data_IF_290145813760
#
_entry.id   IF_290145813760
#
_cell.length_a   1.000
_cell.length_b   1.000
_cell.length_c   1.000
_cell.angle_alpha   90.00
_cell.angle_beta   90.00
_cell.angle_gamma   90.00
#
_symmetry.space_group_name_H-M   'P 1'
#
loop_
_entity.id
_entity.type
_entity.pdbx_description
1 polymer ?
#
# COMPACT_ATOMS: atom_id res chain seq x y z
N UNK A 1 -49.31 -4.30 50.92
CA UNK A 1 -49.72 -5.23 50.95
C UNK A 1 -49.39 -6.36 50.73
N UNK A 2 -48.75 -7.41 51.47
CA UNK A 2 -48.42 -9.03 51.02
C UNK A 2 -48.35 -9.21 50.26
N UNK A 3 -47.02 -9.87 49.55
CA UNK A 3 -46.66 -11.18 51.04
C UNK A 3 -46.32 -12.20 49.97
N UNK A 4 -44.98 -13.25 50.34
CA UNK A 4 -45.08 -14.86 50.55
C UNK A 4 -44.02 -15.37 49.06
N UNK A 5 -42.98 -15.47 50.04
CA UNK A 5 -42.20 -16.45 49.93
C UNK A 5 -42.27 -17.93 49.25
N UNK A 6 -40.64 -18.76 48.36
CA UNK A 6 -40.31 -19.77 48.54
C UNK A 6 -40.92 -20.95 48.98
N UNK A 7 -40.34 -22.48 49.18
CA UNK A 7 -39.11 -22.40 48.76
C UNK A 7 -38.14 -23.56 47.72
N UNK A 8 -37.47 -23.65 47.57
CA UNK A 8 -36.86 -25.21 48.04
C UNK A 8 -35.93 -26.12 46.76
N UNK A 9 -34.70 -26.83 47.41
CA UNK A 9 -33.81 -27.66 46.65
C UNK A 9 -32.62 -27.56 47.08
N UNK A 10 -31.80 -28.11 48.19
CA UNK A 10 -30.86 -28.18 48.26
C UNK A 10 -30.30 -30.07 47.82
N UNK A 11 -28.95 -30.28 47.65
CA UNK A 11 -28.57 -31.14 47.17
C UNK A 11 -27.01 -31.10 46.47
N UNK A 12 -25.75 -31.41 47.21
CA UNK A 12 -25.09 -32.49 47.06
C UNK A 12 -23.98 -32.37 46.25
N UNK A 13 -23.01 -32.42 46.51
CA UNK A 13 -21.52 -32.69 47.00
C UNK A 13 -20.64 -33.61 46.24
N UNK A 14 -19.61 -33.66 46.25
CA UNK A 14 -18.57 -34.34 45.67
C UNK A 14 -17.71 -33.81 44.71
N UNK A 15 -16.32 -33.37 45.25
CA UNK A 15 -15.24 -34.30 44.31
C UNK A 15 -14.79 -33.94 43.11
N UNK A 16 -13.30 -33.52 43.47
CA UNK A 16 -11.97 -33.57 42.62
C UNK A 16 -11.94 -32.96 41.47
N UNK A 17 -10.88 -32.38 41.26
CA UNK A 17 -10.07 -31.72 39.71
C UNK A 17 -9.13 -30.84 39.91
N UNK A 18 -7.92 -30.78 40.51
CA UNK A 18 -6.92 -30.12 40.25
C UNK A 18 -6.68 -30.38 38.26
N UNK A 19 -6.93 -29.59 37.68
CA UNK A 19 -6.60 -29.36 36.44
C UNK A 19 -5.38 -28.87 36.30
N UNK A 20 -4.35 -29.39 36.20
CA UNK A 20 -3.42 -28.26 35.73
C UNK A 20 -3.50 -27.26 34.47
N UNK A 21 -2.97 -26.12 34.97
CA UNK A 21 -3.23 -24.89 33.88
C UNK A 21 -2.15 -25.55 33.22
N UNK A 22 -2.63 -26.19 31.63
CA UNK A 22 -1.55 -25.76 30.73
C UNK A 22 -1.72 -24.41 29.92
N UNK A 23 -0.47 -23.50 30.80
CA UNK A 23 0.16 -22.74 29.87
C UNK A 23 0.42 -22.71 28.24
N UNK A 24 -0.66 -23.22 27.29
CA UNK A 24 -0.37 -23.47 26.35
C UNK A 24 -0.79 -22.44 25.27
N UNK A 25 -0.22 -21.16 24.23
CA UNK A 25 -0.94 -20.62 23.67
C UNK A 25 -0.22 -19.39 23.13
N UNK A 26 0.78 -19.29 23.18
CA UNK A 26 1.55 -17.88 23.01
C UNK A 26 2.59 -18.33 21.39
N UNK A 27 2.32 -19.29 21.09
CA UNK A 27 3.04 -19.58 20.24
C UNK A 27 2.85 -20.90 18.71
N UNK A 28 1.81 -20.32 18.31
CA UNK A 28 0.97 -21.39 17.07
C UNK A 28 1.15 -20.49 16.25
N UNK A 29 0.78 -18.76 15.98
CA UNK A 29 0.57 -17.93 15.09
C UNK A 29 1.98 -18.08 14.41
N UNK A 30 3.43 -18.06 14.83
CA UNK A 30 4.58 -17.95 14.51
C UNK A 30 4.21 -18.86 13.70
N UNK A 31 4.36 -20.24 13.88
CA UNK A 31 4.62 -21.55 13.13
C UNK A 31 3.52 -21.34 11.88
N UNK A 32 2.54 -20.53 11.36
CA UNK A 32 1.69 -20.51 10.80
C UNK A 32 2.11 -19.73 9.64
N UNK A 33 2.54 -18.58 9.82
CA UNK A 33 3.00 -17.50 8.77
C UNK A 33 5.25 -18.09 8.55
N UNK A 34 5.55 -18.51 9.32
CA UNK A 34 6.72 -19.54 8.25
C UNK A 34 6.03 -20.62 7.05
N UNK A 35 5.08 -21.40 7.70
CA UNK A 35 4.80 -22.18 6.57
C UNK A 35 3.93 -21.69 5.75
N UNK A 36 3.65 -20.52 5.80
CA UNK A 36 2.90 -19.78 4.56
C UNK A 36 3.84 -19.02 3.96
N UNK A 37 5.13 -18.68 4.32
CA UNK A 37 6.25 -17.99 3.52
C UNK A 37 7.06 -19.10 2.79
N UNK A 38 7.12 -20.03 3.51
CA UNK A 38 7.71 -21.44 3.06
C UNK A 38 6.96 -21.87 1.62
N UNK A 39 5.90 -21.86 1.27
CA UNK A 39 4.74 -22.00 0.53
C UNK A 39 4.43 -21.00 -0.53
N UNK A 40 4.67 -19.80 -0.42
CA UNK A 40 5.23 -18.93 -0.91
C UNK A 40 5.96 -18.84 -1.97
N UNK A 41 7.49 -19.07 -0.98
CA UNK A 41 8.59 -18.95 -2.07
C UNK A 41 8.30 -20.16 -2.76
N UNK A 42 8.19 -21.62 -2.73
CA UNK A 42 7.93 -22.41 -3.05
C UNK A 42 7.08 -22.15 -4.77
N UNK A 43 6.35 -21.69 -4.17
CA UNK A 43 5.41 -21.74 -5.94
C UNK A 43 5.97 -20.34 -6.72
N UNK A 44 6.87 -19.59 -6.57
CA UNK A 44 7.81 -19.15 -7.09
C UNK A 44 8.85 -19.76 -8.26
N UNK A 45 8.75 -20.82 -7.53
CA UNK A 45 10.08 -21.45 -8.86
C UNK A 45 9.02 -22.12 -10.24
N UNK A 46 7.59 -22.13 -10.14
CA UNK A 46 6.70 -21.96 -11.19
C UNK A 46 6.29 -20.27 -11.78
N UNK A 47 5.93 -19.67 -10.99
CA UNK A 47 5.79 -18.26 -11.44
C UNK A 47 6.92 -17.41 -12.45
N UNK A 48 6.02 -17.47 -13.58
CA UNK A 48 6.92 -15.93 -14.18
C UNK A 48 6.26 -14.85 -14.08
N UNK A 49 6.94 -13.64 -13.55
CA UNK A 49 6.84 -12.51 -13.01
C UNK A 49 6.72 -11.39 -14.12
N UNK A 50 6.03 -10.99 -14.32
CA UNK A 50 6.14 -9.62 -15.57
C UNK A 50 7.25 -8.91 -15.82
N UNK A 51 8.17 -9.06 -14.49
CA UNK A 51 9.87 -8.43 -14.97
C UNK A 51 10.74 -9.44 -15.37
N UNK A 52 11.45 -9.72 -16.18
CA UNK A 52 11.82 -10.57 -16.43
C UNK A 52 13.10 -11.03 -15.46
N UNK A 53 13.29 -12.47 -15.42
CA UNK A 53 14.58 -12.67 -14.37
C UNK A 53 15.87 -11.82 -14.52
N UNK A 54 16.45 -11.88 -15.88
CA UNK A 54 17.51 -11.11 -16.29
C UNK A 54 17.98 -10.14 -16.10
N UNK A 55 16.47 -9.04 -15.81
CA UNK A 55 16.94 -7.69 -15.37
C UNK A 55 17.06 -7.68 -13.80
N UNK A 56 16.43 -8.26 -13.22
CA UNK A 56 16.50 -8.35 -11.66
C UNK A 56 17.86 -8.82 -11.49
N UNK A 57 18.43 -10.03 -11.88
CA UNK A 57 20.19 -10.46 -12.07
C UNK A 57 21.00 -9.09 -12.55
N UNK A 58 20.70 -8.33 -13.29
CA UNK A 58 21.42 -7.01 -13.45
C UNK A 58 21.68 -6.48 -12.48
N UNK A 59 20.14 -6.03 -12.26
CA UNK A 59 20.37 -5.01 -10.78
C UNK A 59 21.13 -5.55 -9.99
N UNK A 60 20.73 -6.60 -9.00
CA UNK A 60 21.02 -7.15 -8.33
C UNK A 60 22.08 -7.40 -8.13
N UNK A 61 23.06 -7.93 -9.51
CA UNK A 61 24.35 -8.10 -9.96
C UNK A 61 25.31 -6.58 -9.48
N UNK A 62 24.36 -5.24 -9.91
CA UNK A 62 24.89 -4.26 -10.27
C UNK A 62 24.90 -3.72 -8.27
N UNK A 63 24.30 -4.03 -7.68
CA UNK A 63 23.99 -3.90 -6.28
C UNK A 63 25.18 -4.91 -5.25
N UNK A 64 26.25 -5.52 -6.28
CA UNK A 64 27.19 -6.45 -5.31
C UNK A 64 26.29 -8.21 -4.78
N UNK A 65 25.00 -8.19 -5.08
CA UNK A 65 24.56 -9.46 -4.73
C UNK A 65 24.51 -10.62 -5.83
N UNK A 66 24.81 -11.41 -5.60
CA UNK A 66 24.53 -12.43 -6.68
C UNK A 66 23.99 -13.93 -6.08
N UNK A 67 23.11 -14.69 -6.26
CA UNK A 67 22.16 -15.77 -5.72
C UNK A 67 21.87 -16.62 -6.91
N UNK A 68 22.16 -17.70 -6.99
CA UNK A 68 21.61 -18.63 -8.00
C UNK A 68 20.31 -19.16 -8.03
N UNK A 69 19.83 -19.20 -6.66
CA UNK A 69 18.41 -19.53 -6.49
C UNK A 69 16.89 -17.97 -7.17
N UNK A 70 16.35 -19.19 -8.22
CA UNK A 70 15.98 -18.46 -8.55
C UNK A 70 14.66 -17.82 -7.94
N UNK A 71 14.13 -18.30 -6.93
CA UNK A 71 13.45 -18.12 -5.85
C UNK A 71 13.20 -16.45 -5.30
N UNK A 72 14.56 -16.38 -5.49
CA UNK A 72 15.09 -15.36 -4.76
C UNK A 72 14.89 -13.62 -5.85
N UNK A 73 15.80 -14.29 -6.99
CA UNK A 73 15.14 -13.11 -8.11
C UNK A 73 13.17 -13.02 -8.11
N UNK A 74 12.92 -13.70 -8.30
CA UNK A 74 11.77 -13.64 -8.67
C UNK A 74 10.85 -13.28 -7.44
N UNK A 75 11.45 -13.38 -6.17
CA UNK A 75 11.14 -12.56 -5.26
C UNK A 75 11.01 -11.24 -4.97
N UNK A 76 12.26 -10.23 -5.33
CA UNK A 76 12.58 -8.92 -5.79
C UNK A 76 11.68 -8.80 -6.81
N UNK A 77 11.60 -9.85 -8.06
CA UNK A 77 10.87 -8.95 -9.01
C UNK A 77 8.88 -9.08 -8.79
N UNK A 78 8.74 -9.65 -7.79
CA UNK A 78 7.03 -9.43 -7.61
C UNK A 78 7.43 -8.63 -6.54
N UNK A 79 8.29 -8.69 -5.79
CA UNK A 79 8.06 -7.06 -4.28
C UNK A 79 8.02 -5.85 -5.23
N UNK A 80 8.91 -6.02 -6.35
CA UNK A 80 9.07 -4.13 -7.20
C UNK A 80 7.94 -4.19 -7.96
N UNK A 81 7.29 -5.39 -8.81
CA UNK A 81 5.66 -5.43 -9.05
C UNK A 81 4.70 -4.53 -8.13
N UNK A 82 4.34 -5.63 -6.99
CA UNK A 82 3.62 -5.06 -5.93
C UNK A 82 4.24 -3.23 -5.77
N UNK A 83 5.35 -2.72 -5.27
CA UNK A 83 5.92 -1.32 -5.13
C UNK A 83 4.83 -0.82 -5.91
N UNK A 84 5.80 -0.98 -7.49
CA UNK A 84 5.05 -0.22 -8.96
C UNK A 84 3.32 -0.33 -8.54
N UNK A 85 2.27 -1.46 -8.47
CA UNK A 85 1.56 -1.50 -8.34
C UNK A 85 0.37 -0.64 -7.05
N UNK A 86 1.04 -0.78 -6.18
CA UNK A 86 0.71 0.35 -4.94
C UNK A 86 1.08 1.66 -4.91
N UNK A 87 1.82 2.43 -5.24
CA UNK A 87 1.85 3.61 -6.31
C UNK A 87 1.03 4.43 -7.00
N UNK A 88 0.75 2.92 -7.82
CA UNK A 88 0.11 3.53 -9.27
C UNK A 88 -1.32 3.80 -8.70
N UNK A 89 -1.89 2.06 -7.94
CA UNK A 89 -3.33 2.48 -7.20
C UNK A 89 -3.19 3.71 -6.62
N UNK A 90 -2.10 4.28 -5.45
CA UNK A 90 -2.58 5.61 -4.55
C UNK A 90 -2.64 6.62 -5.47
N UNK A 91 -1.74 6.96 -7.08
CA UNK A 91 -1.90 7.70 -7.65
C UNK A 91 -3.18 7.73 -8.49
N UNK A 92 -3.76 6.35 -8.67
CA UNK A 92 -5.39 6.47 -9.30
C UNK A 92 -6.75 6.95 -8.55
N UNK A 93 -6.40 6.64 -6.78
CA UNK A 93 -7.18 7.04 -6.38
C UNK A 93 -6.84 8.33 -6.02
N UNK A 94 -6.41 9.71 -6.04
CA UNK A 94 -5.72 10.99 -6.68
C UNK A 94 -6.47 11.50 -7.47
N UNK A 95 -6.16 10.70 -9.18
CA UNK A 95 -6.77 11.16 -10.07
C UNK A 95 -7.89 11.06 -10.09
N UNK A 96 -8.98 10.03 -9.44
CA UNK A 96 -10.37 10.15 -9.47
C UNK A 96 -10.96 10.94 -8.37
N UNK A 97 -10.38 11.54 -7.12
CA UNK A 97 -10.55 12.60 -6.93
C UNK A 97 -10.24 13.63 -7.19
N UNK A 98 -9.76 14.39 -8.02
CA UNK A 98 -9.41 15.03 -8.96
C UNK A 98 -10.43 15.14 -9.87
N UNK A 99 -10.83 14.27 -10.49
CA UNK A 99 -11.58 14.39 -11.55
C UNK A 99 -13.27 14.38 -11.04
N UNK A 100 -13.58 13.94 -10.04
CA UNK A 100 -14.70 14.11 -9.14
C UNK A 100 -15.03 15.08 -8.64
N UNK A 101 -14.36 15.86 -8.67
CA UNK A 101 -14.14 17.13 -7.53
C UNK A 101 -14.66 18.13 -8.62
N UNK A 102 -16.01 18.70 -8.19
CA UNK A 102 -17.37 19.90 -8.87
C UNK A 102 -15.82 20.91 -9.37
N UNK A 103 -16.14 21.06 -10.43
CA UNK A 103 -15.42 22.59 -11.32
C UNK A 103 -15.98 23.87 -10.91
N UNK A 104 -16.16 24.67 -9.68
CA UNK A 104 -16.98 25.66 -9.27
C UNK A 104 -17.23 26.86 -10.41
N UNK A 105 -16.67 26.42 -11.50
CA UNK A 105 -16.80 27.10 -12.32
C UNK A 105 -17.01 26.72 -13.67
N UNK A 106 -18.18 26.69 -14.34
CA UNK A 106 -18.35 26.23 -15.69
C UNK A 106 -19.91 25.60 -15.51
N UNK A 107 -20.89 26.61 -16.41
CA UNK A 107 -22.29 26.00 -16.73
C UNK A 107 -22.05 25.55 -18.36
N UNK A 108 -20.98 25.18 -18.28
CA UNK A 108 -20.62 24.48 -20.35
C UNK A 108 -20.46 22.97 -19.92
N UNK A 109 -21.55 22.38 -20.76
CA UNK A 109 -21.32 21.03 -20.94
C UNK A 109 -20.32 19.76 -20.14
N UNK A 110 -21.24 19.43 -18.90
CA UNK A 110 -20.20 17.52 -19.11
C UNK A 110 -19.89 17.19 -20.26
N UNK A 111 -17.93 17.33 -19.88
CA UNK A 111 -17.24 16.13 -21.30
C UNK A 111 -17.82 15.05 -20.94
N UNK A 112 -18.36 14.36 -21.75
CA UNK A 112 -18.74 13.25 -21.64
C UNK A 112 -17.60 12.06 -21.88
N UNK A 113 -16.65 12.37 -21.51
CA UNK A 113 -15.57 11.56 -20.98
C UNK A 113 -14.57 11.62 -20.28
N UNK A 114 -14.73 11.32 -19.35
CA UNK A 114 -14.20 11.34 -18.07
C UNK A 114 -12.64 10.26 -17.83
N UNK A 115 -12.00 10.41 -19.16
CA UNK A 115 -10.94 9.74 -19.37
C UNK A 115 -10.31 10.08 -17.74
N UNK A 116 -9.45 8.92 -17.36
CA UNK A 116 -8.48 8.67 -16.55
C UNK A 116 -6.80 8.72 -16.49
N UNK A 117 -6.27 10.23 -16.31
CA UNK A 117 -4.85 10.18 -17.30
C UNK A 117 -4.35 10.71 -15.57
N UNK A 118 -2.81 9.45 -15.43
CA UNK A 118 -2.38 9.99 -14.84
C UNK A 118 -1.51 11.05 -14.48
N UNK A 119 -1.01 11.71 -14.21
CA UNK A 119 -0.49 13.08 -13.90
C UNK A 119 0.49 14.18 -12.85
N UNK A 120 1.48 14.18 -13.38
CA UNK A 120 2.52 14.90 -12.22
C UNK A 120 2.01 15.13 -10.86
N UNK A 121 0.52 15.72 -10.47
CA UNK A 121 -0.18 16.04 -9.23
C UNK A 121 -0.46 14.60 -8.62
N UNK A 122 -0.81 13.94 -9.16
CA UNK A 122 -1.76 12.96 -8.75
C UNK A 122 -0.27 11.93 -8.30
N UNK A 123 1.06 11.95 -9.07
CA UNK A 123 1.79 10.69 -9.07
C UNK A 123 2.55 11.42 -7.73
N UNK A 124 2.90 12.61 -7.61
CA UNK A 124 3.73 13.80 -6.72
C UNK A 124 3.18 13.38 -5.05
N UNK A 125 1.70 12.99 -5.11
CA UNK A 125 0.98 12.84 -3.73
C UNK A 125 1.14 11.83 -3.45
N UNK A 126 1.19 10.81 -4.00
CA UNK A 126 1.23 9.03 -3.68
C UNK A 126 2.78 9.02 -3.53
N UNK A 127 3.83 9.48 -4.40
CA UNK A 127 5.31 9.37 -4.14
C UNK A 127 6.18 10.30 -2.53
N UNK A 128 5.10 11.20 -2.44
CA UNK A 128 4.98 11.76 -0.94
C UNK A 128 4.97 11.24 0.48
N UNK A 129 4.11 10.39 0.11
CA UNK A 129 3.30 9.25 1.69
C UNK A 129 4.56 8.35 1.57
N UNK A 130 5.41 7.68 0.26
CA UNK A 130 6.70 6.87 0.08
C UNK A 130 8.08 7.60 0.58
N UNK A 131 7.61 8.75 1.30
CA UNK A 131 9.02 9.80 1.51
C UNK A 131 9.87 10.19 -0.17
N UNK A 132 9.46 10.34 -1.13
CA UNK A 132 9.78 10.78 -2.17
C UNK A 132 9.03 12.23 -3.05
N UNK A 133 9.96 13.15 -2.63
CA UNK A 133 9.73 14.85 -2.62
C UNK A 133 9.78 14.79 -4.54
N UNK A 134 8.92 14.86 -5.24
CA UNK A 134 8.84 15.39 -6.44
C UNK A 134 8.24 16.60 -6.97
N UNK A 135 9.36 17.87 -7.02
CA UNK A 135 9.31 19.24 -7.32
C UNK A 135 8.72 18.98 -8.57
N UNK A 136 7.75 19.24 -9.98
CA UNK A 136 8.39 19.78 -11.09
C UNK A 136 7.96 21.07 -11.26
N UNK A 137 8.59 22.13 -11.50
CA UNK A 137 8.09 22.83 -12.06
C UNK A 137 7.44 23.41 -13.14
N UNK A 138 5.78 23.89 -13.52
CA UNK A 138 4.98 24.04 -14.15
C UNK A 138 5.58 24.72 -15.28
N UNK A 139 6.76 25.94 -15.28
CA UNK A 139 7.31 26.28 -16.41
C UNK A 139 8.91 26.38 -15.80
N UNK A 140 9.55 26.40 -16.35
CA UNK A 140 11.06 26.80 -16.57
C UNK A 140 11.25 28.57 -17.61
N UNK A 141 11.66 29.00 -16.99
CA UNK A 141 11.58 30.53 -17.31
C UNK A 141 13.86 30.37 -17.71
N UNK A 142 14.01 30.82 -19.06
CA UNK A 142 15.56 30.72 -19.21
C UNK A 142 15.84 32.40 -18.44
N UNK A 143 15.52 33.07 -18.47
CA UNK A 143 15.95 34.03 -17.22
C UNK A 143 14.93 34.22 -16.16
N UNK A 144 15.96 34.93 -15.02
CA UNK A 144 15.14 35.28 -13.65
C UNK A 144 13.53 36.64 -14.09
N UNK A 145 13.74 37.59 -15.43
CA UNK A 145 13.46 38.30 -15.68
C UNK A 145 11.86 38.39 -16.36
N UNK A 146 11.38 36.41 -16.86
CA UNK A 146 10.68 36.26 -17.62
C UNK A 146 8.88 36.68 -16.68
N UNK A 147 8.62 37.52 -17.26
CA UNK A 147 6.99 37.65 -16.66
C UNK A 147 6.82 39.22 -15.83
N UNK A 148 8.13 39.76 -14.97
CA UNK A 148 7.87 41.16 -14.90
C UNK A 148 8.03 42.34 -16.17
N UNK A 149 6.75 42.49 -15.76
CA UNK A 149 6.27 43.89 -17.01
C UNK A 149 7.30 45.27 -16.83
N UNK A 150 7.95 45.91 -18.05
CA UNK A 150 8.69 46.84 -17.54
C UNK A 150 7.87 47.92 -17.17
N UNK A 151 9.09 48.09 -15.78
CA UNK A 151 8.50 49.33 -14.93
C UNK A 151 8.19 50.67 -15.80
N UNK A 152 6.98 51.34 -15.99
CA UNK A 152 6.89 52.46 -16.73
C UNK A 152 7.58 53.29 -15.94
N UNK A 153 8.85 54.15 -15.79
CA UNK A 153 9.49 54.75 -15.26
C UNK A 153 8.73 56.31 -15.36
N UNK A 154 7.75 56.61 -15.21
CA UNK A 154 6.94 58.22 -14.82
C UNK A 154 7.87 58.89 -14.14
N UNK A 155 8.55 59.90 -15.42
CA UNK A 155 9.39 60.86 -15.13
C UNK A 155 8.43 62.32 -14.05
#
# INVERSE_FOLDING_TARGET
MMGSNNPGGAGGGGGGGMAPGTGAGGSDGRHDDEAVLTDFLSSLMDYNPTIPDELVEHYLGRSGFHCPDLRLTRLVAVAAQKFISDIASDSLQHCKARVAAPIKDNKSKQPKDRRLVLTMDDLSKALREHGVNLRHPEYFADSPSAGMAPSTREE
#
